data_IF_149253516555
#
_entry.id   IF_149253516555
#
_cell.length_a   1.000
_cell.length_b   1.000
_cell.length_c   1.000
_cell.angle_alpha   90.00
_cell.angle_beta   90.00
_cell.angle_gamma   90.00
#
_symmetry.space_group_name_H-M   'P 1'
#
loop_
_entity.id
_entity.type
_entity.pdbx_description
1 polymer ?
#
# COMPACT_ATOMS: atom_id res chain seq x y z
N UNK A 1 -13.00 3.03 -4.23
CA UNK A 1 -11.86 3.30 -3.27
C UNK A 1 -10.83 4.00 -4.34
N UNK A 2 -9.98 5.03 -3.58
CA UNK A 2 -9.10 6.05 -4.21
C UNK A 2 -7.72 5.35 -3.43
N UNK A 3 -6.87 4.66 -4.80
CA UNK A 3 -5.72 4.26 -3.92
C UNK A 3 -4.04 5.23 -3.75
N UNK A 4 -4.10 5.78 -3.04
CA UNK A 4 -2.75 6.34 -3.02
C UNK A 4 -1.15 5.94 -2.33
N UNK A 5 -0.50 6.47 -2.70
CA UNK A 5 0.91 5.91 -2.07
C UNK A 5 1.40 6.74 -0.78
N UNK A 6 1.53 4.80 0.38
CA UNK A 6 2.23 5.99 1.80
C UNK A 6 3.37 6.68 2.27
N UNK A 7 3.72 7.81 2.01
CA UNK A 7 4.95 8.46 1.85
C UNK A 7 5.72 8.48 3.64
N UNK A 8 4.85 8.88 4.65
CA UNK A 8 5.71 8.58 5.69
C UNK A 8 4.48 9.26 6.79
N UNK A 9 4.61 10.36 7.75
CA UNK A 9 4.03 10.56 9.07
C UNK A 9 4.01 11.93 9.32
N UNK A 10 3.46 12.49 9.12
CA UNK A 10 3.28 14.12 9.64
C UNK A 10 3.62 14.89 11.08
N UNK A 11 4.38 15.10 10.95
CA UNK A 11 5.04 15.45 12.54
C UNK A 11 4.10 16.52 13.56
N UNK A 12 4.18 15.89 14.47
CA UNK A 12 3.41 16.25 15.78
C UNK A 12 1.98 15.79 14.98
N UNK A 13 1.39 14.97 14.82
CA UNK A 13 -0.16 14.87 14.50
C UNK A 13 0.32 12.93 14.12
N UNK A 14 -0.61 12.53 14.77
CA UNK A 14 -1.59 11.32 14.35
C UNK A 14 -1.83 11.11 12.82
N UNK A 15 -1.40 11.17 12.20
CA UNK A 15 -1.81 11.59 11.05
C UNK A 15 -0.78 10.53 9.94
N UNK A 16 -1.03 10.50 8.73
CA UNK A 16 -0.40 9.80 7.77
C UNK A 16 -0.37 10.93 6.31
N UNK A 17 0.61 10.45 5.36
CA UNK A 17 0.14 11.99 4.45
C UNK A 17 0.46 10.54 2.90
N UNK A 18 -0.19 10.87 2.40
CA UNK A 18 -0.08 10.03 1.13
C UNK A 18 0.20 10.89 -0.46
N UNK A 19 0.68 10.07 -0.97
CA UNK A 19 0.70 10.85 -2.98
C UNK A 19 -0.31 10.36 -3.78
N UNK A 20 -1.09 11.14 -4.15
CA UNK A 20 -1.76 10.48 -4.97
C UNK A 20 -1.37 10.79 -6.50
N UNK A 21 -0.83 9.61 -7.41
CA UNK A 21 -0.24 9.71 -8.85
C UNK A 21 -1.53 10.05 -9.97
N UNK A 22 -2.61 10.14 -9.81
CA UNK A 22 -3.56 10.44 -10.26
C UNK A 22 -3.60 12.24 -10.58
N UNK A 23 -3.67 12.77 -9.23
CA UNK A 23 -3.93 14.43 -9.07
C UNK A 23 -2.73 15.05 -8.97
N UNK A 24 -1.46 13.98 -8.46
CA UNK A 24 -0.31 14.32 -8.57
C UNK A 24 -0.25 15.59 -6.92
N UNK A 25 -0.48 15.54 -5.86
CA UNK A 25 -0.86 15.93 -5.17
C UNK A 25 -0.85 15.23 -3.48
N UNK A 26 -0.29 16.19 -2.28
CA UNK A 26 -0.26 15.26 -1.27
C UNK A 26 -1.43 15.30 0.12
N UNK A 27 -2.04 14.25 0.43
CA UNK A 27 -3.06 13.98 1.31
C UNK A 27 -2.72 14.03 2.53
N UNK A 28 -3.70 13.99 3.60
CA UNK A 28 -3.21 13.99 4.89
C UNK A 28 -4.39 13.05 5.31
N UNK A 29 -4.62 11.84 5.92
CA UNK A 29 -5.67 11.13 6.60
C UNK A 29 -5.14 10.62 8.22
N UNK A 30 -5.93 10.51 8.76
CA UNK A 30 -5.96 10.01 10.16
C UNK A 30 -6.38 8.85 10.35
N UNK A 31 -7.69 8.35 9.16
CA UNK A 31 -8.36 6.73 8.95
C UNK A 31 -7.84 6.05 7.68
N UNK A 32 -6.91 6.20 7.24
CA UNK A 32 -6.34 5.16 6.08
C UNK A 32 -6.83 3.94 6.06
N UNK A 33 -6.45 2.83 5.41
CA UNK A 33 -6.77 1.56 5.40
C UNK A 33 -5.78 1.27 4.36
N UNK A 34 -5.17 0.39 4.62
CA UNK A 34 -3.74 -0.06 4.66
C UNK A 34 -4.01 -1.54 3.32
N UNK A 35 -3.64 -1.19 1.68
CA UNK A 35 -3.14 -2.68 1.12
C UNK A 35 -1.91 -3.76 1.70
N UNK A 36 -2.66 -4.12 2.32
CA UNK A 36 -1.35 -4.86 3.30
C UNK A 36 -0.46 -6.11 2.18
N UNK A 37 -1.54 -6.56 1.10
CA UNK A 37 -1.41 -7.19 0.14
C UNK A 37 0.06 -7.23 -0.77
N UNK A 38 -0.08 -5.53 -1.03
CA UNK A 38 1.13 -5.33 -1.89
C UNK A 38 2.27 -4.84 -1.63
N UNK A 39 3.03 -5.47 -0.67
CA UNK A 39 4.36 -4.46 -0.31
C UNK A 39 5.89 -4.87 -1.11
N UNK A 40 6.16 -3.61 -1.41
CA UNK A 40 7.51 -3.88 -2.24
C UNK A 40 8.62 -4.73 -1.23
N UNK A 41 8.46 -6.08 -1.67
CA UNK A 41 9.44 -6.88 -0.71
C UNK A 41 8.47 -8.60 -0.25
N UNK A 42 7.06 -8.56 -0.46
CA UNK A 42 6.42 -9.64 -0.43
C UNK A 42 6.72 -10.61 -1.96
N UNK A 43 7.12 -11.79 -1.79
CA UNK A 43 6.82 -12.64 -3.05
C UNK A 43 5.10 -12.74 -3.29
N UNK A 44 5.33 -12.00 -4.74
CA UNK A 44 3.91 -12.25 -5.01
C UNK A 44 3.47 -14.06 -5.08
N UNK A 45 3.65 -14.85 -4.05
CA UNK A 45 2.95 -16.15 -4.40
C UNK A 45 1.39 -16.60 -5.26
N UNK A 46 1.71 -15.92 -6.33
CA UNK A 46 1.23 -16.78 -7.35
C UNK A 46 2.12 -17.90 -8.14
N UNK A 47 3.11 -18.59 -7.55
CA UNK A 47 3.40 -19.70 -7.68
C UNK A 47 2.49 -20.57 -7.63
N UNK A 48 1.23 -21.06 -8.28
CA UNK A 48 0.79 -22.17 -8.89
C UNK A 48 1.69 -23.14 -9.41
N UNK A 49 2.34 -23.77 -8.07
CA UNK A 49 3.11 -25.23 -8.56
C UNK A 49 2.17 -26.50 -8.73
N UNK A 50 2.31 -26.99 -10.09
CA UNK A 50 1.39 -27.74 -10.69
C UNK A 50 1.49 -29.17 -9.39
N UNK A 51 0.77 -29.47 -8.94
CA UNK A 51 0.93 -30.65 -7.95
C UNK A 51 1.22 -32.29 -8.57
N UNK A 52 2.60 -32.46 -9.06
CA UNK A 52 3.01 -33.27 -9.76
C UNK A 52 3.51 -34.54 -8.79
N UNK A 53 2.72 -35.05 -7.97
CA UNK A 53 2.61 -36.16 -6.95
C UNK A 53 3.43 -37.42 -8.07
N UNK A 54 4.47 -38.02 -7.50
CA UNK A 54 4.73 -39.36 -7.59
C UNK A 54 4.62 -40.24 -6.25
#
# INVERSE_FOLDING_TARGET
MHKCIFVGYVEGTKAWCFWDPVTQKFFISSHPVFDERCFPGNPTSEVSVPNDKP
#
